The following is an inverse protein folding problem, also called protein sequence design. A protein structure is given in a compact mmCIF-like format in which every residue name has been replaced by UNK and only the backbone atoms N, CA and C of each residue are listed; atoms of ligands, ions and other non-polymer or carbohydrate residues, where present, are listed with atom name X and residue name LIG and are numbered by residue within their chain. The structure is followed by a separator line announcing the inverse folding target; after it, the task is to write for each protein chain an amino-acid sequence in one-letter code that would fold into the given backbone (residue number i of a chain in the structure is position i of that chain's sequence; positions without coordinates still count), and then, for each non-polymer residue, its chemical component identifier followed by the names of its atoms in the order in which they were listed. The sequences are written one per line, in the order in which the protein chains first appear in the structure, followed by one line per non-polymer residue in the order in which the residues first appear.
data_IF_083025088872
#
_entry.id   IF_083025088872
#
_cell.length_a   1.000
_cell.length_b   1.000
_cell.length_c   1.000
_cell.angle_alpha   90.00
_cell.angle_beta   90.00
_cell.angle_gamma   90.00
#
_symmetry.space_group_name_H-M   'P 1'
#
loop_
_entity.id
_entity.type
_entity.pdbx_description
1 polymer ?
#
# COMPACT_ATOMS: atom_id res chain seq x y z
N UNK A 1 -16.60 2.07 -3.83
CA UNK A 1 -16.94 2.05 -2.55
C UNK A 1 -16.21 3.35 -1.68
N UNK A 2 -17.09 4.21 -1.25
CA UNK A 2 -16.79 5.60 -0.65
C UNK A 2 -15.80 5.54 0.84
N UNK A 3 -15.44 4.09 1.13
CA UNK A 3 -14.07 3.76 1.88
C UNK A 3 -13.89 2.06 2.09
N UNK A 4 -12.51 1.79 1.30
CA UNK A 4 -12.42 0.36 1.36
C UNK A 4 -11.59 -0.16 2.24
N UNK A 5 -10.72 1.02 2.80
CA UNK A 5 -9.80 0.57 4.60
C UNK A 5 -10.95 -0.33 5.25
N UNK A 6 -12.14 0.52 5.59
CA UNK A 6 -13.54 0.48 6.35
C UNK A 6 -13.93 -1.13 6.85
N UNK A 7 -14.22 -1.35 5.28
CA UNK A 7 -14.96 -2.67 4.75
C UNK A 7 -13.72 -3.44 4.59
N UNK A 8 -12.23 -3.67 4.59
CA UNK A 8 -11.49 -4.40 4.90
C UNK A 8 -11.22 -5.08 6.58
N UNK A 9 -11.42 -3.90 7.46
CA UNK A 9 -11.38 -4.08 8.42
C UNK A 9 -12.03 -4.89 9.28
N UNK A 10 -13.36 -5.50 8.50
CA UNK A 10 -14.40 -6.19 8.90
C UNK A 10 -14.34 -7.79 7.96
N UNK A 11 -13.38 -7.57 7.01
CA UNK A 11 -13.14 -9.03 6.35
C UNK A 11 -12.40 -10.14 7.29
N UNK A 12 -12.08 -11.07 6.83
CA UNK A 12 -11.64 -12.14 7.57
C UNK A 12 -10.09 -12.21 6.76
N UNK A 13 -10.79 -12.14 5.26
CA UNK A 13 -8.83 -12.21 4.65
C UNK A 13 -9.27 -11.28 3.81
N UNK A 14 -8.42 -10.19 2.57
CA UNK A 14 -8.30 -9.79 1.99
C UNK A 14 -7.80 -10.02 0.76
N UNK A 15 -7.57 -10.67 -0.27
CA UNK A 15 -7.34 -11.24 -1.78
C UNK A 15 -7.31 -10.27 -2.47
N UNK A 16 -5.89 -9.78 -3.29
CA UNK A 16 -6.01 -8.67 -3.76
C UNK A 16 -4.98 -8.89 -5.04
N UNK A 17 -4.50 -7.90 -6.16
CA UNK A 17 -3.02 -7.43 -6.64
C UNK A 17 -2.27 -6.89 -6.07
N UNK A 18 -2.03 -6.04 -4.97
CA UNK A 18 -1.46 -5.21 -4.33
C UNK A 18 -1.19 -3.66 -4.89
N UNK A 19 -2.49 -3.56 -5.84
CA UNK A 19 -2.41 -1.87 -6.41
C UNK A 19 -2.19 -0.84 -5.12
N UNK A 20 -1.57 0.38 -5.75
CA UNK A 20 -0.88 1.41 -4.97
C UNK A 20 -2.18 1.31 -3.68
N UNK A 21 -3.49 2.12 -4.00
CA UNK A 21 -4.37 2.24 -2.85
C UNK A 21 -4.69 0.99 -2.30
N UNK A 22 -4.99 -0.26 -2.54
CA UNK A 22 -5.20 -1.20 -2.11
C UNK A 22 -4.32 -1.67 -0.95
N UNK A 23 -3.11 -1.69 -1.33
CA UNK A 23 -1.88 -1.70 -0.40
C UNK A 23 -2.00 -0.76 0.81
N UNK A 24 -2.14 0.28 0.82
CA UNK A 24 -2.36 1.77 1.86
C UNK A 24 -3.85 1.09 2.84
N UNK A 25 -4.92 0.51 1.74
CA UNK A 25 -6.25 0.31 2.37
C UNK A 25 -5.75 -1.42 3.51
N UNK A 26 -5.62 -1.68 2.66
CA UNK A 26 -4.56 -3.49 3.83
C UNK A 26 -3.79 -3.04 5.03
N UNK A 27 -2.43 -1.68 4.68
CA UNK A 27 -2.24 -1.02 6.02
C UNK A 27 -2.93 -0.41 7.30
N UNK A 28 -3.86 0.06 6.64
CA UNK A 28 -5.01 1.09 7.55
C UNK A 28 -5.77 0.33 8.03
N UNK A 29 -6.52 -0.75 7.44
CA UNK A 29 -7.38 -1.77 7.96
C UNK A 29 -6.67 -2.92 8.94
N UNK A 30 -5.45 -3.29 8.99
CA UNK A 30 -4.76 -4.49 9.50
C UNK A 30 -5.50 -5.76 8.93
N UNK A 31 -6.01 -5.90 7.96
CA UNK A 31 -6.82 -7.10 7.80
C UNK A 31 -5.76 -7.98 7.55
N UNK A 32 -5.81 -9.47 8.02
CA UNK A 32 -5.03 -10.33 7.38
C UNK A 32 -5.36 -10.34 5.61
N UNK A 33 -3.87 -10.59 4.99
CA UNK A 33 -4.02 -9.86 3.49
C UNK A 33 -3.22 -11.12 2.55
N UNK A 34 -3.48 -11.57 1.69
CA UNK A 34 -2.80 -12.43 0.66
C UNK A 34 -2.56 -11.64 -0.50
N UNK A 35 -1.46 -11.18 -1.07
CA UNK A 35 -1.89 -10.89 -2.15
C UNK A 35 -0.60 -11.44 -3.15
N UNK A 36 -1.76 -11.25 -4.67
CA UNK A 36 -0.70 -11.73 -5.86
C UNK A 36 -0.24 -10.81 -7.27
N UNK A 37 0.71 -10.30 -6.81
CA UNK A 37 0.62 -8.64 -7.33
C UNK A 37 0.95 -8.96 -9.17
N UNK A 38 0.08 -8.48 -9.84
CA UNK A 38 0.13 -8.59 -11.09
C UNK A 38 1.77 -7.85 -11.86
N UNK A 39 2.01 -8.47 -12.68
CA UNK A 39 3.15 -8.47 -13.14
C UNK A 39 3.30 -8.36 -14.64
N UNK A 40 2.81 -7.53 -15.69
CA UNK A 40 3.49 -7.16 -16.90
C UNK A 40 5.52 -7.06 -17.37
N UNK A 41 5.40 -7.24 -18.18
CA UNK A 41 6.74 -7.27 -18.81
C UNK A 41 7.07 -5.71 -18.78
N UNK A 42 7.48 -5.76 -17.94
CA UNK A 42 8.22 -4.18 -17.60
C UNK A 42 7.84 -3.55 -16.10
N UNK A 43 6.52 -3.70 -15.67
CA UNK A 43 6.24 -3.66 -14.38
C UNK A 43 6.27 -4.07 -13.26
N UNK A 44 7.41 -3.90 -12.55
CA UNK A 44 7.86 -4.64 -11.41
C UNK A 44 7.36 -3.77 -10.01
N UNK A 45 6.29 -2.40 -9.74
CA UNK A 45 6.05 -1.54 -8.95
C UNK A 45 5.09 -2.16 -8.07
N UNK A 46 3.72 -3.35 -8.34
CA UNK A 46 3.34 -3.95 -7.31
C UNK A 46 4.37 -5.31 -6.87
N UNK A 47 5.06 -6.13 -7.50
CA UNK A 47 5.69 -6.83 -6.82
C UNK A 47 6.73 -6.19 -5.91
N UNK A 48 7.34 -5.21 -5.70
CA UNK A 48 8.34 -4.21 -5.26
C UNK A 48 7.60 -3.91 -4.12
N UNK A 49 6.59 -3.49 -4.14
CA UNK A 49 6.06 -3.12 -2.56
C UNK A 49 5.18 -3.93 -1.76
N UNK A 50 4.57 -5.39 -2.50
CA UNK A 50 4.49 -6.57 -1.83
C UNK A 50 5.69 -7.05 -1.62
N UNK A 51 6.93 -7.45 -1.76
CA UNK A 51 7.85 -7.20 -1.62
C UNK A 51 8.30 -7.06 0.03
N UNK A 52 8.47 -5.52 0.01
CA UNK A 52 8.62 -4.77 0.73
C UNK A 52 7.84 -4.83 1.97
N UNK A 53 6.45 -5.40 1.76
CA UNK A 53 5.51 -4.67 3.07
C UNK A 53 5.13 -6.88 3.21
N UNK A 54 5.33 -7.57 2.35
CA UNK A 54 5.88 -9.05 3.29
C UNK A 54 7.17 -8.89 4.31
N UNK A 55 8.17 -8.27 3.63
CA UNK A 55 9.11 -8.06 4.60
C UNK A 55 8.74 -7.63 5.67
N UNK A 56 8.39 -6.69 6.37
CA UNK A 56 7.49 -5.56 7.45
C UNK A 56 6.30 -6.68 8.40
N UNK A 57 6.21 -7.64 7.65
CA UNK A 57 5.36 -8.56 8.52
C UNK A 57 3.80 -8.19 7.61
N UNK A 58 3.32 -7.52 7.09
CA UNK A 58 2.23 -6.81 6.69
C UNK A 58 1.26 -7.96 5.83
N UNK A 59 1.31 -8.41 5.60
CA UNK A 59 0.86 -9.26 4.23
C UNK A 59 1.67 -10.40 4.29
N UNK A 60 1.17 -11.31 3.30
CA UNK A 60 1.73 -12.52 2.44
C UNK A 60 1.25 -12.47 1.08
N UNK A 61 2.40 -12.72 0.29
CA UNK A 61 2.63 -12.85 -1.19
C UNK A 61 2.33 -14.59 -1.98
N UNK A 62 1.71 -14.50 -2.89
CA UNK A 62 1.29 -15.52 -3.64
C UNK A 62 2.07 -15.39 -5.29
N UNK A 63 3.32 -15.64 -5.53
CA UNK A 63 4.13 -15.50 -6.60
C UNK A 63 2.74 -15.75 -7.95
N UNK A 64 2.65 -15.19 -8.65
CA UNK A 64 1.67 -15.25 -10.18
C UNK A 64 2.29 -16.20 -10.97
N UNK A 65 3.44 -16.55 -10.72
CA UNK A 65 3.94 -17.69 -11.26
C UNK A 65 3.67 -19.32 -10.45
N UNK A 66 3.15 -19.21 -9.40
CA UNK A 66 2.39 -20.37 -9.18
C UNK A 66 1.10 -20.58 -8.76
N UNK A 67 0.24 -19.22 -9.50
CA UNK A 67 -0.81 -18.46 -9.36
C UNK A 67 -1.76 -19.81 -10.26
N UNK A 68 -2.04 -21.17 -9.19
CA UNK A 68 -3.63 -21.72 -9.51
C UNK A 68 -4.32 -21.97 -8.41
N UNK A 69 -5.89 -22.42 -9.07
CA UNK A 69 -6.97 -23.05 -8.10
C UNK A 69 -6.53 -23.54 -6.87
N UNK A 70 -5.97 -24.80 -7.05
CA UNK A 70 -5.40 -25.29 -5.66
C UNK A 70 -4.42 -24.61 -4.70
N UNK A 71 -3.20 -23.48 -5.32
CA UNK A 71 -2.46 -23.14 -4.63
C UNK A 71 -2.92 -21.82 -3.84
N UNK A 72 -3.82 -21.27 -4.90
CA UNK A 72 -4.72 -19.89 -4.23
C UNK A 72 -5.74 -20.10 -2.98
N UNK A 73 -6.19 -21.72 -3.06
CA UNK A 73 -6.78 -21.61 -1.88
C UNK A 73 -6.54 -22.54 -0.58
N UNK A 74 -5.06 -22.81 -0.74
CA UNK A 74 -4.42 -23.26 -0.13
C UNK A 74 -3.44 -22.03 1.11
N UNK A 75 -3.26 -21.20 0.26
CA UNK A 75 -2.32 -19.39 0.31
C UNK A 75 -3.50 -18.90 1.10
N UNK A 76 -4.91 -19.00 1.28
CA UNK A 76 -5.69 -18.31 1.65
C UNK A 76 -6.42 -18.91 2.98
N UNK A 77 -6.51 -20.35 2.96
CA UNK A 77 -6.60 -21.18 4.44
C UNK A 77 -4.83 -20.60 5.28
N UNK A 78 -3.88 -20.62 4.72
CA UNK A 78 -2.81 -19.97 5.57
C UNK A 78 -2.96 -18.48 5.89
N UNK A 79 -3.58 -18.11 5.31
CA UNK A 79 -3.54 -16.30 5.45
C UNK A 79 -4.91 -16.26 6.72
N UNK A 80 -5.80 -17.37 6.90
CA UNK A 80 -6.52 -17.05 7.87
C UNK A 80 -6.04 -17.21 9.50
N UNK A 81 -4.78 -17.33 9.95
CA UNK A 81 -4.37 -17.95 10.61
C UNK A 81 -2.70 -16.59 11.09
N UNK A 82 -2.50 -15.96 9.65
CA UNK A 82 -1.81 -14.63 9.65
C UNK A 82 -2.18 -13.97 10.55
N UNK A 83 -1.45 -13.18 11.57
CA UNK A 83 -1.34 -11.72 11.85
C UNK A 83 -0.48 -10.73 11.69
N UNK A 84 -1.20 -9.79 10.61
CA UNK A 84 -0.10 -8.80 10.37
C UNK A 84 0.74 -7.98 11.42
N UNK A 85 1.76 -7.51 11.45
CA UNK A 85 2.67 -6.38 12.12
C UNK A 85 2.01 -5.81 11.71
N UNK A 86 1.97 -4.63 13.16
CA UNK A 86 1.68 -3.38 13.17
C UNK A 86 3.00 -2.28 12.14
N UNK A 87 2.61 -2.09 10.93
CA UNK A 87 3.74 -1.25 10.63
C UNK A 87 3.79 0.24 10.21
N UNK A 88 4.17 0.79 10.91
CA UNK A 88 4.83 2.67 10.98
C UNK A 88 4.83 3.06 10.00
N UNK A 89 3.95 3.19 8.73
CA UNK A 89 4.20 4.64 7.42
C UNK A 89 3.54 5.50 8.01
N UNK A 90 4.06 6.45 7.45
CA UNK A 90 3.77 7.83 7.61
C UNK A 90 2.64 8.24 6.14
N UNK A 91 1.36 8.02 6.15
CA UNK A 91 0.07 8.17 5.54
C UNK A 91 -0.18 8.90 5.32
N UNK A 92 0.17 10.15 5.72
CA UNK A 92 0.04 11.93 5.72
C UNK A 92 0.72 12.60 3.80
N UNK A 93 0.66 11.85 3.11
CA UNK A 93 1.31 12.05 1.91
C UNK A 93 0.69 13.60 1.37
N UNK A 94 -0.51 13.52 1.63
CA UNK A 94 -1.40 14.70 1.19
C UNK A 94 -1.26 15.85 1.73
N UNK A 95 -1.69 15.77 3.44
CA UNK A 95 -0.78 17.05 3.90
C UNK A 95 0.21 17.54 3.82
N UNK A 96 1.68 17.14 4.00
CA UNK A 96 2.67 16.95 3.78
C UNK A 96 3.18 17.64 2.28
N UNK A 97 2.72 16.92 1.35
CA UNK A 97 2.63 17.71 -0.40
C UNK A 97 1.90 19.26 -0.13
N UNK A 98 0.92 19.19 0.67
CA UNK A 98 0.27 20.74 0.75
C UNK A 98 1.43 21.80 1.62
N UNK A 99 1.42 21.14 2.36
CA UNK A 99 2.67 21.77 3.57
C UNK A 99 3.74 22.36 3.28
N UNK A 100 4.55 21.29 1.94
CA UNK A 100 5.64 21.52 1.31
C UNK A 100 5.28 22.59 0.29
N UNK A 101 4.35 22.08 -0.70
CA UNK A 101 3.91 23.16 -1.78
C UNK A 101 3.75 24.73 -0.72
N UNK A 102 2.82 25.29 0.33
CA UNK A 102 2.86 26.20 0.53
C UNK A 102 4.44 26.97 1.46
N UNK A 103 5.21 26.31 1.65
CA UNK A 103 6.38 26.34 1.88
C UNK A 103 7.47 27.03 0.87
N UNK A 104 7.11 26.60 -0.39
CA UNK A 104 7.95 26.77 -1.33
C UNK A 104 7.10 28.12 -2.00
N UNK A 105 5.92 28.25 -1.89
CA UNK A 105 5.02 29.51 -2.20
C UNK A 105 5.61 30.18 -1.43
N UNK A 106 5.59 30.67 -0.24
CA UNK A 106 6.25 31.54 0.76
C UNK A 106 7.75 31.88 0.23
N UNK A 107 8.53 30.67 -0.29
CA UNK A 107 10.48 30.92 -0.22
C UNK A 107 9.98 31.81 -1.79
N UNK A 108 9.28 31.21 -2.82
CA UNK A 108 9.65 32.09 -3.75
C UNK A 108 8.94 33.43 -3.88
N UNK A 109 8.24 33.53 -3.55
CA UNK A 109 7.35 35.56 -3.02
C UNK A 109 8.48 35.75 -2.31
N UNK A 110 9.30 36.08 -1.25
CA UNK A 110 9.98 36.17 -0.40
C UNK A 110 11.62 36.70 -1.47
N UNK A 111 11.67 35.97 -2.27
CA UNK A 111 12.97 36.10 -3.48
C UNK A 111 12.34 37.09 -4.26
N UNK A 112 10.92 37.02 -5.04
CA UNK A 112 10.80 38.06 -5.74
C UNK A 112 10.93 39.51 -5.31
N UNK A 113 10.59 39.84 -3.97
CA UNK A 113 10.08 40.72 -3.70
C UNK A 113 11.77 41.42 -3.17
N UNK A 114 12.69 40.28 -2.98
CA UNK A 114 14.38 40.91 -2.92
C UNK A 114 14.93 41.19 -4.40
N UNK A 115 14.05 40.69 -5.38
CA UNK A 115 14.65 41.01 -6.56
C UNK A 115 14.41 42.15 -7.41
N UNK A 116 12.91 42.96 -6.58
CA UNK A 116 12.37 43.98 -7.46
C UNK A 116 12.45 45.22 -6.23
N UNK A 117 13.70 45.34 -4.94
CA UNK A 117 13.69 46.31 -4.35
C UNK A 117 15.65 46.48 -4.97
#
# INVERSE_FOLDING_TARGET
MPDLALEMARATVSVSQCGYNTALDIIKSGVAALVVPFSDAGENEQSNRASRLQRLGALRVLDGERLDGATLASEIEATLFFRPQDVSLDLSGAATTARVIATLLRRSRIQASRLSA
#
